data_IF_927385108076
#
_entry.id   IF_927385108076
#
_cell.length_a   1.000
_cell.length_b   1.000
_cell.length_c   1.000
_cell.angle_alpha   90.00
_cell.angle_beta   90.00
_cell.angle_gamma   90.00
#
_symmetry.space_group_name_H-M   'P 1'
#
loop_
_entity.id
_entity.type
_entity.pdbx_description
1 polymer ?
#
# COMPACT_ATOMS: atom_id res chain seq x y z
N UNK A 1 -28.83 -21.70 26.50
CA UNK A 1 -27.26 -22.32 25.24
C UNK A 1 -26.47 -22.98 26.00
N UNK A 2 -26.41 -24.46 25.76
CA UNK A 2 -25.53 -25.02 26.74
C UNK A 2 -23.97 -24.54 26.11
N UNK A 3 -23.56 -24.72 27.33
CA UNK A 3 -22.31 -24.85 27.64
C UNK A 3 -21.26 -24.89 26.47
N UNK A 4 -21.29 -25.81 25.94
CA UNK A 4 -20.72 -26.83 24.80
C UNK A 4 -20.99 -26.18 23.53
N UNK A 5 -22.05 -25.70 23.42
CA UNK A 5 -22.41 -25.57 21.88
C UNK A 5 -22.02 -23.92 21.99
N UNK A 6 -21.76 -23.10 22.76
CA UNK A 6 -20.67 -22.39 23.14
C UNK A 6 -19.08 -22.23 22.56
N UNK A 7 -18.60 -23.00 23.26
CA UNK A 7 -17.44 -23.62 23.04
C UNK A 7 -16.90 -23.83 21.81
N UNK A 8 -18.05 -24.91 20.99
CA UNK A 8 -17.94 -24.83 19.57
C UNK A 8 -18.00 -23.73 18.85
N UNK A 9 -18.80 -23.23 19.33
CA UNK A 9 -18.84 -21.50 18.12
C UNK A 9 -17.40 -20.57 17.97
N UNK A 10 -17.09 -20.28 19.86
CA UNK A 10 -16.11 -19.95 19.70
C UNK A 10 -14.68 -20.31 19.03
N UNK A 11 -14.49 -21.82 19.12
CA UNK A 11 -13.87 -22.92 18.47
C UNK A 11 -13.40 -22.76 17.13
N UNK A 12 -14.80 -22.29 16.56
CA UNK A 12 -15.19 -22.55 15.18
C UNK A 12 -14.89 -21.34 14.28
N UNK A 13 -15.27 -20.24 15.63
CA UNK A 13 -14.45 -18.77 14.42
C UNK A 13 -12.75 -18.41 14.65
N UNK A 14 -12.37 -18.67 16.13
CA UNK A 14 -10.85 -18.86 15.58
C UNK A 14 -10.46 -20.04 14.95
N UNK A 15 -10.74 -20.89 14.94
CA UNK A 15 -10.75 -21.57 13.33
C UNK A 15 -10.48 -21.25 11.69
N UNK A 16 -11.65 -20.78 11.91
CA UNK A 16 -12.54 -19.65 10.59
C UNK A 16 -11.10 -18.72 10.08
N UNK A 17 -10.89 -17.94 11.96
CA UNK A 17 -9.90 -16.43 11.85
C UNK A 17 -8.44 -17.17 10.98
N UNK A 18 -8.13 -18.51 11.62
CA UNK A 18 -6.52 -19.08 11.23
C UNK A 18 -6.84 -19.17 10.15
N UNK A 19 -7.70 -19.89 9.45
CA UNK A 19 -8.09 -20.67 8.06
C UNK A 19 -8.01 -19.49 7.24
N UNK A 20 -8.68 -18.56 7.43
CA UNK A 20 -8.61 -17.12 6.55
C UNK A 20 -7.03 -16.50 6.48
N UNK A 21 -6.45 -16.36 7.43
CA UNK A 21 -4.97 -16.00 7.56
C UNK A 21 -4.38 -16.86 6.79
N UNK A 22 -4.35 -18.19 7.12
CA UNK A 22 -3.74 -19.39 5.83
C UNK A 22 -4.04 -19.16 4.39
N UNK A 23 -5.12 -19.12 4.30
CA UNK A 23 -5.54 -18.70 2.92
C UNK A 23 -5.09 -17.72 2.30
N UNK A 24 -5.05 -16.29 2.98
CA UNK A 24 -4.19 -15.39 2.21
C UNK A 24 -2.89 -15.23 2.29
N UNK A 25 -2.00 -15.91 2.77
CA UNK A 25 -0.91 -16.09 3.01
C UNK A 25 -0.30 -17.09 2.09
N UNK A 26 -1.55 -18.31 1.72
CA UNK A 26 -1.06 -19.11 0.65
C UNK A 26 -1.41 -18.97 -0.45
N UNK A 27 -2.34 -18.24 -0.88
CA UNK A 27 -2.69 -17.51 -2.19
C UNK A 27 -2.19 -16.58 -2.53
N UNK A 28 -1.06 -15.92 -1.85
CA UNK A 28 -0.17 -14.85 -2.39
C UNK A 28 -1.28 -13.38 -2.15
N UNK A 29 -2.48 -13.09 -1.87
CA UNK A 29 -2.56 -12.37 -1.47
C UNK A 29 -2.85 -11.53 -0.17
N UNK A 30 -1.89 -12.20 0.49
CA UNK A 30 -1.37 -11.58 1.80
C UNK A 30 -0.81 -9.87 2.16
N UNK A 31 -0.21 -9.44 0.86
CA UNK A 31 0.13 -7.97 0.42
C UNK A 31 -1.27 -7.00 0.08
N UNK A 32 -1.93 -7.67 0.23
CA UNK A 32 -3.49 -6.93 0.45
C UNK A 32 -3.92 -6.08 1.32
N UNK A 33 -3.08 -6.58 2.59
CA UNK A 33 -3.73 -6.26 4.00
C UNK A 33 -2.04 -6.18 5.03
N UNK A 34 -1.44 -7.08 4.55
CA UNK A 34 0.12 -6.56 5.56
C UNK A 34 1.11 -7.07 4.62
N UNK A 35 2.71 -6.15 4.75
CA UNK A 35 3.96 -6.41 4.06
C UNK A 35 4.19 -7.89 3.78
N UNK A 36 4.43 -8.12 2.96
CA UNK A 36 4.79 -9.68 2.61
C UNK A 36 5.86 -10.04 3.57
N UNK A 37 6.73 -9.06 4.63
CA UNK A 37 7.42 -10.01 5.60
C UNK A 37 6.92 -9.88 6.43
N UNK A 38 5.89 -10.11 6.82
CA UNK A 38 4.89 -10.77 7.39
C UNK A 38 3.84 -12.05 6.91
N UNK A 39 4.36 -12.38 5.78
CA UNK A 39 3.31 -13.49 5.66
C UNK A 39 4.20 -14.79 6.52
N UNK A 40 5.70 -15.20 7.17
CA UNK A 40 5.53 -16.21 8.01
C UNK A 40 4.63 -15.96 9.05
N UNK A 41 4.95 -14.64 9.47
CA UNK A 41 4.32 -13.90 11.16
C UNK A 41 2.80 -14.76 10.78
N UNK A 42 2.46 -14.44 9.71
CA UNK A 42 0.78 -14.59 9.78
C UNK A 42 0.26 -16.07 9.51
N UNK A 43 1.30 -16.57 8.22
CA UNK A 43 1.15 -18.75 8.85
C UNK A 43 1.00 -19.13 10.11
N UNK A 44 1.88 -18.63 10.76
CA UNK A 44 2.23 -19.14 12.14
C UNK A 44 0.64 -18.72 13.31
N UNK A 45 0.72 -17.77 12.89
CA UNK A 45 -0.06 -17.29 13.66
C UNK A 45 -2.16 -18.04 13.48
N UNK A 46 -2.00 -17.77 12.18
CA UNK A 46 -3.06 -18.60 11.41
C UNK A 46 -3.50 -19.71 11.65
N UNK A 47 -2.24 -20.71 11.71
CA UNK A 47 -1.72 -21.94 12.17
C UNK A 47 -2.32 -22.14 13.49
N UNK A 48 -1.97 -21.37 14.47
CA UNK A 48 -2.24 -21.22 16.34
C UNK A 48 -3.36 -21.32 16.37
N UNK A 49 -3.79 -20.16 15.57
CA UNK A 49 -5.57 -20.15 15.47
C UNK A 49 -6.27 -21.19 15.25
N UNK A 50 -5.87 -22.13 14.18
CA UNK A 50 -6.41 -23.40 13.46
C UNK A 50 -6.64 -24.41 14.91
N UNK A 51 -5.53 -24.29 15.52
CA UNK A 51 -4.94 -25.53 16.46
C UNK A 51 -5.53 -25.17 17.68
N UNK A 52 -5.56 -24.00 17.92
CA UNK A 52 -6.49 -23.60 19.50
C UNK A 52 -7.69 -23.76 18.86
N UNK A 53 -8.45 -23.52 17.91
CA UNK A 53 -9.74 -23.55 17.69
C UNK A 53 -10.46 -24.63 18.11
N UNK A 54 -9.41 -25.51 17.07
CA UNK A 54 -9.82 -27.25 16.70
C UNK A 54 -9.79 -27.92 18.54
N UNK A 55 -8.88 -27.53 19.31
CA UNK A 55 -8.68 -27.27 21.11
C UNK A 55 -9.98 -26.99 21.57
N UNK A 56 -10.32 -26.14 21.59
CA UNK A 56 -11.43 -25.20 21.92
C UNK A 56 -12.64 -26.25 21.57
N UNK A 57 -12.86 -26.29 20.48
CA UNK A 57 -14.40 -27.28 20.16
C UNK A 57 -14.60 -28.33 20.49
N UNK A 58 -13.05 -29.37 20.45
CA UNK A 58 -12.65 -30.63 21.31
C UNK A 58 -13.42 -30.46 22.37
N UNK A 59 -12.79 -29.67 23.17
CA UNK A 59 -12.94 -29.68 24.68
C UNK A 59 -13.71 -30.00 25.68
N UNK A 60 -13.91 -31.09 26.17
CA UNK A 60 -15.28 -31.24 27.22
C UNK A 60 -15.50 -29.77 28.40
N UNK A 61 -16.28 -29.12 28.18
CA UNK A 61 -16.82 -27.93 29.01
C UNK A 61 -17.26 -28.60 30.49
N UNK A 62 -16.81 -28.50 31.41
CA UNK A 62 -17.01 -28.79 32.88
C UNK A 62 -18.13 -28.02 32.87
N UNK A 63 -19.29 -28.24 33.90
CA UNK A 63 -20.53 -27.76 34.58
C UNK A 63 -19.62 -26.74 34.99
N UNK A 64 -20.16 -24.87 34.60
CA UNK A 64 -19.40 -24.01 35.05
C UNK A 64 -18.84 -22.43 34.27
N UNK A 65 -18.72 -23.01 33.15
CA UNK A 65 -17.46 -21.92 32.49
C UNK A 65 -18.90 -21.30 31.19
N UNK A 66 -19.37 -20.26 31.88
CA UNK A 66 -20.33 -19.53 30.86
C UNK A 66 -19.86 -18.53 30.33
N UNK A 67 -20.95 -18.77 28.94
CA UNK A 67 -20.62 -18.56 27.35
C UNK A 67 -20.24 -16.74 27.52
N UNK A 68 -19.36 -16.08 27.38
CA UNK A 68 -18.79 -14.91 27.53
C UNK A 68 -19.17 -14.75 25.84
N UNK A 69 -20.14 -13.61 25.95
CA UNK A 69 -21.20 -13.01 25.26
C UNK A 69 -19.94 -12.24 24.32
N UNK A 70 -19.19 -11.36 25.00
CA UNK A 70 -18.03 -10.68 24.54
C UNK A 70 -17.14 -11.16 23.74
N UNK A 71 -17.07 -12.26 23.81
CA UNK A 71 -16.02 -13.42 22.91
C UNK A 71 -16.11 -13.38 21.73
N UNK A 72 -16.86 -13.83 21.41
CA UNK A 72 -17.99 -14.40 20.24
C UNK A 72 -18.26 -13.24 19.77
N UNK A 73 -18.53 -12.22 20.03
CA UNK A 73 -18.76 -10.94 19.77
C UNK A 73 -17.54 -10.32 18.59
N UNK A 74 -16.10 -10.25 19.59
CA UNK A 74 -15.34 -9.82 19.33
C UNK A 74 -14.45 -10.27 18.27
N UNK A 75 -14.41 -11.75 18.28
CA UNK A 75 -14.36 -12.90 17.19
C UNK A 75 -15.06 -12.60 15.81
N UNK A 76 -16.27 -12.61 16.00
CA UNK A 76 -17.59 -12.21 15.13
C UNK A 76 -17.21 -10.60 13.61
N UNK A 77 -16.51 -9.80 15.06
CA UNK A 77 -16.22 -8.67 14.63
C UNK A 77 -14.93 -8.57 14.03
N UNK A 78 -13.84 -9.43 14.40
CA UNK A 78 -12.76 -9.20 13.97
C UNK A 78 -12.79 -9.90 12.43
N UNK A 79 -13.98 -11.00 12.31
CA UNK A 79 -14.16 -11.50 11.29
C UNK A 79 -14.42 -10.60 9.70
N UNK A 80 -15.59 -9.89 10.16
CA UNK A 80 -16.71 -8.98 9.63
C UNK A 80 -15.53 -7.87 9.01
N UNK A 81 -14.61 -6.95 9.97
CA UNK A 81 -13.82 -6.24 9.79
C UNK A 81 -12.67 -6.77 8.36
N UNK A 82 -12.03 -7.93 9.03
CA UNK A 82 -11.15 -8.92 7.57
C UNK A 82 -11.64 -8.80 6.45
N UNK A 83 -13.42 -9.49 6.74
CA UNK A 83 -13.86 -9.53 5.01
C UNK A 83 -13.69 -8.04 4.59
N UNK A 84 -14.23 -7.22 5.19
CA UNK A 84 -14.94 -5.59 4.62
C UNK A 84 -13.75 -5.40 4.59
N UNK A 85 -12.08 -5.56 4.82
CA UNK A 85 -10.80 -4.59 4.69
C UNK A 85 -10.47 -5.20 3.01
N UNK A 86 -10.69 -6.44 2.37
CA UNK A 86 -10.74 -7.03 1.15
C UNK A 86 -11.37 -6.50 0.59
N UNK A 87 -12.72 -6.14 1.11
CA UNK A 87 -14.09 -5.76 -0.57
C UNK A 87 -13.39 -4.00 -0.65
N UNK A 88 -12.65 -3.89 0.56
CA UNK A 88 -11.91 -2.04 0.62
C UNK A 88 -10.73 -2.08 -0.65
N UNK A 89 -10.22 -2.95 -0.36
CA UNK A 89 -8.74 -3.25 -1.11
C UNK A 89 -9.23 -3.47 -2.53
N UNK A 90 -10.41 -3.98 -2.78
CA UNK A 90 -11.27 -4.40 -4.24
C UNK A 90 -11.48 -3.20 -4.81
N UNK A 91 -12.22 -2.20 -3.79
CA UNK A 91 -12.42 -0.22 -4.49
C UNK A 91 -11.24 0.10 -4.72
N UNK A 92 -9.83 0.13 -4.06
CA UNK A 92 -8.44 0.63 -4.75
C UNK A 92 -8.19 -0.41 -5.75
N UNK A 93 -9.04 -1.17 -6.37
CA UNK A 93 -8.62 -2.00 -7.58
C UNK A 93 -9.79 -1.87 -8.69
N UNK A 94 -10.53 -1.22 -8.39
CA UNK A 94 -11.38 -0.94 -9.51
C UNK A 94 -12.87 0.27 -9.23
N UNK A 95 -12.86 0.94 -9.94
CA UNK A 95 -13.36 2.25 -10.05
C UNK A 95 -15.39 2.22 -9.22
N UNK A 96 -15.07 3.76 -8.73
CA UNK A 96 -16.72 3.92 -8.09
C UNK A 96 -16.60 4.23 -6.44
N UNK A 97 -15.92 5.06 -5.91
CA UNK A 97 -16.47 5.23 -4.47
C UNK A 97 -17.57 5.06 -3.69
N UNK A 98 -16.93 5.17 -2.55
CA UNK A 98 -17.89 5.73 -1.61
C UNK A 98 -16.88 5.89 -0.51
N UNK A 99 -16.73 7.74 -0.41
CA UNK A 99 -15.68 8.65 0.36
C UNK A 99 -16.25 8.61 2.21
N UNK A 100 -16.16 8.24 2.93
CA UNK A 100 -15.98 8.94 4.29
C UNK A 100 -15.10 10.26 4.17
N UNK A 101 -15.37 11.54 3.97
CA UNK A 101 -14.79 12.67 3.88
C UNK A 101 -14.52 13.00 5.36
N UNK A 102 -13.37 13.59 5.81
CA UNK A 102 -12.85 13.54 7.04
C UNK A 102 -11.16 14.39 6.75
N UNK A 103 -11.30 15.66 6.39
CA UNK A 103 -10.37 16.64 5.99
C UNK A 103 -9.80 17.03 7.08
N UNK A 104 -8.40 16.59 7.74
CA UNK A 104 -7.62 17.18 8.30
C UNK A 104 -6.37 16.27 8.03
N UNK A 105 -5.69 17.42 6.91
CA UNK A 105 -4.22 17.59 6.77
C UNK A 105 -3.53 16.87 7.39
N UNK A 106 -2.83 15.66 7.60
CA UNK A 106 -2.12 15.13 8.14
C UNK A 106 -0.75 15.50 7.31
N UNK A 107 0.00 17.16 7.75
CA UNK A 107 1.50 17.16 7.06
C UNK A 107 2.35 16.53 8.06
N UNK A 108 3.19 15.90 6.58
CA UNK A 108 3.61 14.63 6.78
C UNK A 108 4.85 15.50 6.67
N UNK A 109 5.40 16.30 7.82
CA UNK A 109 6.59 16.81 8.38
C UNK A 109 7.53 16.09 8.71
N UNK A 110 7.74 15.00 8.84
CA UNK A 110 8.14 13.94 10.51
C UNK A 110 8.71 12.96 9.03
N UNK A 111 9.98 12.83 10.23
CA UNK A 111 10.81 11.34 9.28
C UNK A 111 9.70 10.29 9.48
N UNK A 112 9.92 9.27 8.68
CA UNK A 112 8.99 7.94 8.40
C UNK A 112 9.09 7.21 9.50
N UNK A 113 8.17 6.88 10.59
CA UNK A 113 8.48 5.59 11.24
C UNK A 113 9.40 4.99 11.55
N UNK A 114 10.82 5.10 11.63
CA UNK A 114 11.70 3.68 11.49
C UNK A 114 12.44 4.33 11.52
N UNK A 115 12.67 5.20 11.14
CA UNK A 115 13.91 5.98 10.89
C UNK A 115 14.59 6.59 12.29
N UNK A 116 15.37 5.62 13.42
CA UNK A 116 15.82 6.18 13.97
C UNK A 116 17.27 6.43 13.29
N UNK A 117 18.13 7.65 13.85
CA UNK A 117 19.48 7.77 13.62
C UNK A 117 20.22 6.67 13.91
N UNK A 118 20.89 6.11 12.83
CA UNK A 118 21.78 5.38 12.72
C UNK A 118 21.54 3.76 12.36
N UNK A 119 20.43 3.52 12.06
CA UNK A 119 20.33 2.10 11.35
C UNK A 119 20.50 1.57 10.33
N UNK A 120 21.68 1.80 10.07
CA UNK A 120 21.82 1.19 8.48
C UNK A 120 21.45 -0.10 8.86
N UNK A 121 20.57 -0.15 7.73
CA UNK A 121 20.02 -1.65 7.35
C UNK A 121 20.81 -2.32 6.66
N UNK A 122 21.49 -3.12 7.39
CA UNK A 122 22.66 -4.39 6.18
C UNK A 122 21.55 -5.34 5.89
N UNK A 123 21.47 -4.98 4.56
CA UNK A 123 20.66 -5.68 3.37
C UNK A 123 21.58 -7.13 3.54
N UNK A 124 21.66 -7.50 4.21
CA UNK A 124 21.99 -9.17 4.80
C UNK A 124 21.38 -10.06 3.57
N UNK A 125 22.31 -10.41 2.79
CA UNK A 125 21.19 -11.35 1.93
C UNK A 125 19.91 -12.55 2.80
N UNK A 126 19.09 -12.85 2.40
CA UNK A 126 17.80 -13.06 2.53
C UNK A 126 18.40 -14.60 3.20
N UNK A 127 17.90 -14.97 4.03
CA UNK A 127 18.20 -16.40 4.51
C UNK A 127 17.57 -17.78 3.24
N UNK A 128 18.11 -18.34 2.98
CA UNK A 128 17.67 -19.78 1.55
C UNK A 128 16.45 -20.29 1.70
N UNK A 129 14.96 -19.90 1.40
CA UNK A 129 14.14 -20.36 1.41
C UNK A 129 13.17 -19.17 1.92
N UNK A 130 13.65 -18.07 2.09
CA UNK A 130 12.75 -16.90 2.21
C UNK A 130 11.72 -16.28 0.84
N UNK A 131 10.64 -16.19 0.90
CA UNK A 131 9.67 -16.36 -0.37
C UNK A 131 9.67 -14.46 -0.65
N UNK A 132 11.35 -14.02 -0.96
CA UNK A 132 11.40 -12.66 -1.09
C UNK A 132 10.63 -12.41 -2.47
N UNK A 133 10.09 -10.96 -1.95
CA UNK A 133 9.59 -10.64 -2.92
C UNK A 133 10.42 -10.43 -4.41
N UNK A 134 11.71 -10.74 -4.85
CA UNK A 134 12.70 -11.14 -5.76
C UNK A 134 11.75 -12.21 -6.81
N UNK A 135 11.32 -13.08 -5.79
CA UNK A 135 10.78 -14.55 -6.89
C UNK A 135 9.80 -13.62 -7.09
N UNK A 136 8.91 -12.99 -6.97
CA UNK A 136 7.28 -12.40 -7.65
C UNK A 136 7.76 -11.03 -8.29
N UNK A 137 8.54 -10.32 -8.78
CA UNK A 137 9.34 -9.16 -9.37
C UNK A 137 9.77 -9.70 -10.44
N UNK A 138 9.52 -9.46 -11.56
CA UNK A 138 10.47 -9.49 -12.57
C UNK A 138 12.02 -8.58 -12.20
N UNK A 139 13.16 -8.84 -12.33
CA UNK A 139 14.64 -8.31 -11.93
C UNK A 139 14.49 -6.96 -12.39
N UNK A 140 14.42 -5.75 -11.51
CA UNK A 140 13.87 -4.66 -12.32
C UNK A 140 15.32 -3.78 -12.40
N UNK A 141 15.28 -3.94 -13.69
CA UNK A 141 16.77 -2.94 -14.48
C UNK A 141 16.90 -1.90 -13.47
N UNK A 142 17.66 -0.90 -12.75
CA UNK A 142 17.35 0.34 -12.55
C UNK A 142 17.39 1.23 -12.96
N UNK A 143 17.36 1.18 -14.83
CA UNK A 143 17.17 2.11 -15.50
C UNK A 143 16.17 1.52 -16.85
N UNK A 144 15.65 2.54 -17.58
CA UNK A 144 14.90 2.24 -18.61
C UNK A 144 15.06 3.17 -20.05
N UNK A 145 15.42 2.70 -20.72
CA UNK A 145 15.45 3.38 -22.09
C UNK A 145 14.45 3.72 -23.09
N UNK A 146 14.08 5.08 -22.87
CA UNK A 146 12.46 5.52 -23.72
C UNK A 146 12.84 6.71 -24.50
N UNK A 147 12.35 6.49 -25.85
CA UNK A 147 12.76 7.60 -26.90
C UNK A 147 13.90 8.02 -27.14
N UNK A 148 15.32 7.35 -27.07
CA UNK A 148 16.60 6.93 -26.67
C UNK A 148 17.28 7.80 -25.51
N UNK A 149 16.19 7.68 -24.68
CA UNK A 149 16.52 8.67 -23.38
C UNK A 149 16.95 7.74 -22.18
N UNK A 150 17.59 8.01 -21.13
CA UNK A 150 17.61 6.77 -20.25
C UNK A 150 17.32 7.72 -18.61
N UNK A 151 16.37 6.89 -18.41
CA UNK A 151 15.71 7.27 -17.01
C UNK A 151 15.51 6.30 -16.21
N UNK A 152 15.83 6.98 -14.72
CA UNK A 152 16.50 6.50 -13.45
C UNK A 152 14.34 5.91 -13.15
N UNK A 153 14.67 4.58 -12.65
CA UNK A 153 13.46 4.07 -12.23
C UNK A 153 13.29 4.71 -10.45
N UNK A 154 12.34 4.96 -10.05
CA UNK A 154 12.00 5.52 -9.10
C UNK A 154 10.27 5.70 -8.58
N UNK A 155 10.14 5.09 -7.51
CA UNK A 155 8.84 5.78 -7.04
C UNK A 155 8.18 7.09 -6.35
N UNK A 156 7.07 7.77 -6.14
CA UNK A 156 6.68 8.55 -5.77
C UNK A 156 7.59 8.93 -4.36
N UNK A 157 7.55 7.78 -3.60
CA UNK A 157 7.58 8.04 -1.94
C UNK A 157 9.02 8.40 -2.22
N UNK A 158 9.96 7.40 -2.66
CA UNK A 158 11.72 7.50 -2.78
C UNK A 158 11.98 9.16 -3.40
N UNK A 159 11.02 9.44 -4.32
CA UNK A 159 11.00 10.63 -5.02
C UNK A 159 10.91 11.82 -4.26
N UNK A 160 9.77 11.77 -3.67
CA UNK A 160 9.41 12.75 -2.22
C UNK A 160 10.92 12.91 -1.59
N UNK A 161 10.80 11.73 -0.88
CA UNK A 161 12.02 11.68 0.43
C UNK A 161 13.22 12.72 -0.04
N UNK A 162 13.74 11.89 -1.03
CA UNK A 162 15.14 12.50 -2.27
C UNK A 162 15.03 14.30 -1.85
N UNK A 163 13.71 14.38 -2.65
CA UNK A 163 13.30 16.12 -3.30
C UNK A 163 13.34 16.89 -2.07
N UNK A 164 13.26 16.14 -0.52
CA UNK A 164 12.70 17.29 0.58
C UNK A 164 13.98 16.85 1.38
N UNK A 165 14.79 15.90 1.23
CA UNK A 165 15.91 15.87 2.05
C UNK A 165 17.54 16.37 1.49
N UNK A 166 17.61 15.85 -0.09
CA UNK A 166 18.47 15.95 -1.07
C UNK A 166 18.33 16.29 -2.31
N UNK A 167 17.82 17.43 -2.66
CA UNK A 167 17.11 17.96 -3.84
C UNK A 167 18.50 17.38 -5.07
N UNK A 168 19.66 18.00 -4.74
CA UNK A 168 20.79 18.09 -5.45
C UNK A 168 20.96 16.34 -5.86
N UNK A 169 21.09 15.28 -5.36
CA UNK A 169 20.57 14.36 -5.79
C UNK A 169 20.06 13.14 -6.07
N UNK A 170 18.80 14.15 -6.86
CA UNK A 170 17.52 13.51 -7.34
C UNK A 170 17.75 13.59 -8.46
N UNK A 171 17.76 12.27 -9.29
CA UNK A 171 18.24 11.71 -10.83
C UNK A 171 17.23 13.20 -11.75
N UNK A 172 17.92 13.27 -13.05
CA UNK A 172 17.73 14.45 -13.54
C UNK A 172 16.46 14.01 -14.32
N UNK A 173 16.91 12.78 -15.07
CA UNK A 173 15.41 12.12 -15.44
C UNK A 173 14.93 10.74 -15.15
N UNK A 174 13.66 10.71 -14.69
CA UNK A 174 13.04 9.74 -13.78
C UNK A 174 11.64 9.03 -14.58
N UNK A 175 11.80 7.85 -14.80
CA UNK A 175 10.59 7.36 -14.86
C UNK A 175 9.81 6.65 -13.61
N UNK A 176 8.48 6.70 -13.70
CA UNK A 176 7.66 6.15 -12.32
C UNK A 176 6.49 6.08 -12.70
N UNK A 177 5.68 5.09 -12.04
CA UNK A 177 4.03 4.82 -12.50
C UNK A 177 3.44 5.16 -11.08
N UNK A 178 1.93 5.08 -11.69
CA UNK A 178 0.86 5.47 -10.66
C UNK A 178 0.02 5.96 -10.96
N UNK A 179 -0.95 6.03 -10.62
CA UNK A 179 -2.72 6.09 -10.25
C UNK A 179 -3.05 8.06 -10.27
N UNK A 180 -3.85 7.92 -11.92
CA UNK A 180 -4.12 9.63 -11.72
C UNK A 180 -5.57 9.73 -11.15
N UNK A 181 -5.17 10.82 -10.37
CA UNK A 181 -6.35 11.34 -9.91
C UNK A 181 -6.47 13.08 -10.52
N UNK A 182 -7.93 13.12 -10.66
CA UNK A 182 -7.79 15.14 -11.19
C UNK A 182 -8.91 15.60 -9.97
N UNK A 183 -8.38 17.08 -10.35
CA UNK A 183 -9.47 18.10 -9.89
C UNK A 183 -9.49 19.18 -11.05
N UNK A 184 -10.31 19.96 -10.62
CA UNK A 184 -10.53 20.81 -11.72
C UNK A 184 -9.81 21.97 -11.82
N UNK A 185 -9.57 21.90 -10.37
CA UNK A 185 -8.48 23.24 -10.39
C UNK A 185 -6.64 22.95 -11.17
N UNK A 186 -6.35 21.52 -11.23
CA UNK A 186 -5.41 21.21 -11.59
C UNK A 186 -5.41 21.08 -13.08
N UNK A 187 -6.58 20.49 -13.46
CA UNK A 187 -6.97 20.78 -14.90
C UNK A 187 -6.73 21.44 -15.75
N UNK A 188 -7.48 22.48 -14.79
CA UNK A 188 -7.43 24.11 -15.87
C UNK A 188 -5.89 25.05 -15.72
N UNK A 189 -4.62 23.92 -15.54
CA UNK A 189 -3.62 24.59 -15.32
C UNK A 189 -2.68 23.64 -16.39
N UNK A 190 -3.68 22.73 -16.73
CA UNK A 190 -2.76 21.17 -17.57
C UNK A 190 -2.28 20.48 -16.59
N UNK A 191 -2.57 20.50 -15.80
CA UNK A 191 -1.91 19.22 -14.58
C UNK A 191 -2.69 17.90 -14.98
N UNK A 192 -2.29 17.21 -13.96
CA UNK A 192 -3.21 15.77 -13.88
C UNK A 192 -2.18 15.42 -12.23
N UNK A 193 -2.87 14.81 -11.10
CA UNK A 193 -2.32 14.48 -10.57
C UNK A 193 -1.74 12.64 -10.46
N UNK A 194 -0.70 12.23 -9.99
CA UNK A 194 -0.38 10.91 -9.99
C UNK A 194 -0.21 10.60 -8.74
N UNK A 195 -0.44 9.40 -8.51
CA UNK A 195 -0.17 9.25 -6.94
C UNK A 195 0.29 7.36 -7.03
N UNK A 196 1.71 7.10 -6.13
CA UNK A 196 1.30 5.19 -5.79
C UNK A 196 1.29 5.18 -4.40
N UNK A 197 0.49 4.25 -3.96
CA UNK A 197 0.82 4.09 -2.57
C UNK A 197 1.26 3.32 -1.87
N UNK A 198 1.69 3.53 -0.88
CA UNK A 198 2.91 3.25 -0.05
C UNK A 198 2.73 3.08 1.18
N UNK A 199 2.94 1.69 2.04
CA UNK A 199 2.87 1.40 3.13
C UNK A 199 4.47 0.33 3.84
N UNK A 200 4.37 0.60 5.15
CA UNK A 200 5.16 0.05 5.73
C UNK A 200 5.24 -0.84 6.42
N UNK A 201 3.93 -1.26 6.94
CA UNK A 201 3.44 -2.30 7.47
C UNK A 201 2.17 -3.18 7.21
N UNK A 202 1.24 -2.44 7.04
CA UNK A 202 -0.27 -3.35 6.54
C UNK A 202 -0.79 -1.65 5.74
N UNK A 203 -2.26 -1.81 5.22
CA UNK A 203 -3.17 -1.18 4.94
C UNK A 203 -3.45 -0.15 5.66
N UNK A 204 -3.65 -0.60 6.87
CA UNK A 204 -3.95 0.80 7.81
C UNK A 204 -2.73 2.02 7.97
N UNK A 205 -1.44 2.10 7.66
CA UNK A 205 -0.96 2.75 7.41
C UNK A 205 -0.52 2.78 5.90
N UNK A 206 -1.21 2.91 5.11
CA UNK A 206 -1.09 3.22 3.94
C UNK A 206 -1.28 4.65 3.33
N UNK A 207 -0.36 5.41 2.71
CA UNK A 207 -0.54 6.86 2.32
C UNK A 207 -0.17 6.60 0.58
N UNK A 208 -0.87 7.92 0.38
CA UNK A 208 -0.21 7.95 -1.38
C UNK A 208 0.13 9.00 -1.70
N UNK A 209 1.58 9.01 -1.56
CA UNK A 209 2.40 9.66 -2.09
C UNK A 209 2.25 10.39 -3.46
N UNK A 210 2.18 11.76 -4.02
CA UNK A 210 1.77 12.02 -5.82
C UNK A 210 2.79 13.35 -5.78
N UNK A 211 2.42 13.62 -7.03
CA UNK A 211 3.10 15.23 -7.86
C UNK A 211 1.86 15.39 -8.75
N UNK A 212 1.96 16.43 -9.01
CA UNK A 212 1.53 17.19 -10.27
C UNK A 212 2.25 16.70 -11.32
N UNK A 213 1.53 16.18 -12.79
CA UNK A 213 2.12 16.16 -13.57
C UNK A 213 1.98 16.72 -14.75
N UNK A 214 2.72 17.80 -15.24
CA UNK A 214 2.27 18.36 -16.83
C UNK A 214 1.88 17.71 -18.12
N UNK A 215 0.97 18.04 -18.44
CA UNK A 215 0.14 17.23 -19.67
C UNK A 215 -0.57 18.32 -20.73
N UNK A 216 -0.39 17.65 -21.97
CA UNK A 216 -1.02 18.44 -22.97
C UNK A 216 -2.81 18.73 -22.89
N UNK A 217 -3.30 17.41 -22.78
CA UNK A 217 -4.36 17.35 -22.57
C UNK A 217 -5.22 16.55 -20.96
N UNK A 218 -5.24 17.42 -20.13
CA UNK A 218 -5.85 16.13 -18.71
C UNK A 218 -6.79 15.02 -19.38
N UNK A 219 -8.06 15.41 -20.44
CA UNK A 219 -9.37 14.94 -20.55
C UNK A 219 -8.78 13.61 -20.88
N UNK A 220 -7.70 13.60 -21.60
CA UNK A 220 -7.38 12.15 -22.33
C UNK A 220 -6.71 11.30 -20.65
N UNK A 221 -6.96 11.09 -19.55
CA UNK A 221 -6.84 10.54 -18.85
C UNK A 221 -8.03 10.52 -17.83
N UNK A 222 -7.95 9.48 -17.06
CA UNK A 222 -9.52 8.97 -16.01
C UNK A 222 -8.99 8.81 -14.93
N UNK A 223 -9.72 9.17 -13.74
CA UNK A 223 -9.59 8.92 -12.27
C UNK A 223 -8.88 7.33 -12.41
N UNK A 224 -8.30 7.29 -11.13
CA UNK A 224 -8.08 5.60 -11.19
C UNK A 224 -7.20 5.08 -12.63
N UNK A 225 -6.80 5.51 -13.51
CA UNK A 225 -6.11 5.20 -14.52
C UNK A 225 -4.88 5.21 -13.80
N UNK A 226 -4.09 4.12 -14.51
CA UNK A 226 -2.61 3.89 -14.02
C UNK A 226 -1.87 3.86 -15.25
N UNK A 227 -0.62 4.86 -14.88
CA UNK A 227 0.02 5.53 -16.34
C UNK A 227 1.48 5.20 -15.76
N UNK A 228 2.51 4.91 -16.59
CA UNK A 228 3.68 5.50 -16.93
C UNK A 228 4.08 6.51 -17.01
N UNK A 229 4.82 7.47 -16.17
CA UNK A 229 5.51 8.85 -16.45
C UNK A 229 6.81 8.88 -16.61
N UNK A 230 7.49 9.37 -17.74
CA UNK A 230 8.64 9.94 -17.88
C UNK A 230 9.31 11.03 -17.78
N UNK A 231 10.18 11.49 -17.36
CA UNK A 231 10.24 13.13 -17.35
C UNK A 231 11.56 13.51 -16.44
N UNK A 232 11.10 14.80 -15.66
CA UNK A 232 11.98 15.80 -14.46
C UNK A 232 11.27 15.83 -13.74
N UNK A 233 11.28 15.95 -12.68
CA UNK A 233 10.58 16.78 -10.87
C UNK A 233 11.53 18.38 -11.59
N UNK A 234 10.22 19.12 -11.03
CA UNK A 234 10.66 21.04 -11.19
C UNK A 234 10.15 21.47 -9.97
N UNK A 235 10.79 22.98 -9.45
CA UNK A 235 9.81 23.28 -8.51
C UNK A 235 9.12 24.32 -9.21
N UNK A 236 8.00 24.50 -8.61
CA UNK A 236 6.53 25.21 -9.51
C UNK A 236 6.88 26.43 -8.54
N UNK A 237 6.69 27.26 -9.62
CA UNK A 237 6.94 28.78 -8.88
C UNK A 237 5.84 29.18 -8.41
N UNK A 238 5.11 28.58 -8.13
CA UNK A 238 3.75 28.86 -7.05
C UNK A 238 3.05 27.79 -6.46
N UNK A 239 2.86 27.40 -4.98
CA UNK A 239 1.85 26.06 -4.42
C UNK A 239 1.01 25.76 -5.62
N UNK A 240 0.67 24.41 -5.75
CA UNK A 240 -0.31 24.02 -6.16
C UNK A 240 -1.55 23.99 -5.86
N UNK A 241 -2.92 24.54 -6.32
CA UNK A 241 -4.12 23.98 -5.92
C UNK A 241 -4.54 23.01 -5.85
N UNK A 242 -5.87 22.70 -5.62
CA UNK A 242 -6.39 21.14 -5.26
C UNK A 242 -6.42 20.30 -4.09
N UNK A 243 -7.15 19.34 -4.04
CA UNK A 243 -7.01 18.63 -2.94
C UNK A 243 -7.72 17.00 -3.87
N UNK A 244 -6.25 16.48 -4.40
CA UNK A 244 -7.25 15.16 -4.96
C UNK A 244 -6.93 14.14 -3.79
N UNK A 245 -7.82 13.27 -3.93
CA UNK A 245 -8.01 12.19 -2.86
C UNK A 245 -8.00 10.80 -3.31
N UNK A 246 -6.69 9.56 -2.92
CA UNK A 246 -7.02 8.81 -3.31
C UNK A 246 -7.73 7.33 -2.10
N UNK A 247 -8.78 7.18 -2.83
CA UNK A 247 -9.50 6.23 -2.05
C UNK A 247 -9.12 5.33 -0.72
N UNK A 248 -9.14 4.78 0.19
CA UNK A 248 -8.91 3.55 0.64
C UNK A 248 -7.66 3.90 1.85
N UNK A 249 -6.90 5.30 1.70
CA UNK A 249 -5.41 5.37 2.35
C UNK A 249 -5.94 6.30 3.20
N UNK A 250 -4.69 6.47 4.36
CA UNK A 250 -5.20 7.49 5.61
C UNK A 250 -4.60 8.62 5.35
N UNK A 251 -3.61 8.83 4.00
CA UNK A 251 -3.88 10.08 3.39
C UNK A 251 -3.13 10.16 2.70
N UNK A 252 -3.59 11.15 1.36
CA UNK A 252 -3.32 11.72 0.12
C UNK A 252 -2.14 12.71 0.50
N UNK A 253 -1.34 12.57 -0.73
CA UNK A 253 0.09 13.60 0.15
C UNK A 253 0.55 13.96 -1.42
N UNK A 254 -0.10 15.29 -1.87
CA UNK A 254 0.63 16.00 -3.51
C UNK A 254 1.45 16.51 -3.06
N UNK A 255 2.46 16.32 -4.02
CA UNK A 255 3.34 17.82 -3.16
C UNK A 255 2.78 18.91 -4.48
N UNK A 256 3.05 19.82 -3.42
CA UNK A 256 2.66 21.66 -3.65
C UNK A 256 3.72 22.40 -4.10
N UNK A 257 4.50 21.62 -3.77
CA UNK A 257 5.93 22.69 -4.67
C UNK A 257 6.73 22.28 -5.58
N UNK A 258 6.29 21.24 -6.46
CA UNK A 258 7.08 20.74 -7.26
C UNK A 258 6.02 20.05 -8.56
N UNK A 259 6.20 20.45 -9.65
CA UNK A 259 5.77 19.91 -10.90
C UNK A 259 6.74 18.54 -11.69
N UNK A 260 5.97 17.19 -11.87
CA UNK A 260 6.75 16.72 -12.82
C UNK A 260 6.31 17.32 -13.96
N UNK A 261 7.64 17.54 -14.76
CA UNK A 261 7.70 17.75 -16.26
C UNK A 261 7.69 16.69 -17.15
N UNK A 262 6.29 16.14 -17.43
CA UNK A 262 6.77 14.53 -18.36
C UNK A 262 7.28 15.51 -19.87
N UNK A 263 7.78 13.81 -20.23
CA UNK A 263 8.34 13.92 -21.54
C UNK A 263 7.10 13.06 -22.36
N UNK A 264 7.18 12.03 -21.68
CA UNK A 264 6.39 10.96 -21.95
C UNK A 264 5.32 10.03 -20.80
N UNK A 265 3.81 9.80 -21.30
CA UNK A 265 3.06 9.54 -20.44
C UNK A 265 2.48 8.83 -20.92
N UNK A 266 1.89 7.45 -20.96
CA UNK A 266 1.63 6.27 -21.42
C UNK A 266 0.44 5.53 -20.41
N UNK A 267 -0.57 5.09 -20.70
CA UNK A 267 -1.82 4.31 -20.05
C UNK A 267 -0.94 2.93 -19.68
N UNK A 268 -1.06 2.09 -18.90
CA UNK A 268 -0.30 0.98 -18.41
C UNK A 268 -1.47 0.06 -17.97
N UNK A 269 -1.44 -1.40 -17.69
CA UNK A 269 -1.74 -1.77 -16.94
C UNK A 269 -1.83 -1.50 -15.17
N UNK A 270 -2.59 -1.89 -14.50
CA UNK A 270 -2.39 -2.06 -13.22
C UNK A 270 -1.19 -3.21 -12.85
N UNK A 271 -0.19 -2.63 -12.03
CA UNK A 271 0.70 -3.65 -11.51
C UNK A 271 0.09 -5.37 -10.60
N UNK A 272 0.56 -5.75 -10.56
CA UNK A 272 0.15 -7.07 -9.73
C UNK A 272 0.46 -6.63 -8.56
N UNK A 273 1.45 -5.72 -8.27
CA UNK A 273 1.81 -5.44 -6.86
C UNK A 273 1.45 -4.34 -6.85
N UNK A 274 0.47 -3.26 -6.80
CA UNK A 274 -0.09 -1.58 -6.77
C UNK A 274 0.32 -0.90 -6.05
N UNK A 275 1.35 -1.47 -4.45
CA UNK A 275 1.99 -0.57 -3.67
C UNK A 275 3.31 -0.62 -3.24
N UNK A 276 3.50 0.31 -2.87
CA UNK A 276 5.28 -0.02 -1.79
C UNK A 276 5.45 -0.03 -1.09
N UNK A 277 6.11 -1.24 -0.75
CA UNK A 277 6.49 -1.61 0.16
C UNK A 277 7.80 -1.33 0.84
N UNK A 278 9.01 -0.73 -0.21
CA UNK A 278 10.64 -0.91 0.26
C UNK A 278 10.79 1.08 -0.15
N UNK A 279 11.34 1.82 0.38
CA UNK A 279 12.11 2.61 0.61
C UNK A 279 13.72 2.48 0.42
N UNK A 280 13.60 3.02 -0.95
CA UNK A 280 15.93 2.97 -0.65
C UNK A 280 15.76 4.38 -1.31
N UNK A 281 17.29 4.69 -0.29
CA UNK A 281 17.71 6.11 -0.43
C UNK A 281 18.85 6.14 -1.63
N UNK A 282 18.91 5.12 -2.43
CA UNK A 282 20.53 4.59 -3.73
C UNK A 282 19.74 3.50 -4.46
N UNK A 283 20.19 3.86 -5.78
CA UNK A 283 19.75 3.17 -7.04
C UNK A 283 20.35 1.68 -6.36
N UNK A 284 19.75 0.23 -6.75
CA UNK A 284 17.93 0.64 -7.52
C UNK A 284 17.50 0.64 -6.74
N UNK A 285 16.24 1.78 -6.84
CA UNK A 285 15.38 1.97 -6.41
C UNK A 285 14.09 1.50 -6.48
N UNK A 286 12.92 1.06 -5.56
CA UNK A 286 11.89 0.51 -5.84
C UNK A 286 10.99 1.41 -7.19
N UNK A 287 10.49 0.40 -7.74
CA UNK A 287 9.39 0.70 -9.06
C UNK A 287 8.11 0.34 -9.11
#
# INVERSE_FOLDING_TARGET
MSARLGAVIEGSLLACLGGFMLWLTLSGHSWQLLHPRFAVVNAVAGGVCVLLGGAFALRRVGPGTGLSFSRIACLALFLCLAFFSLRGVRVLSGGAGIVPASSDAVSFSGPMPGQGPGGSFDAGQPPPGSLTLEGLMPEQTARMVIGGVEYVRMNAAEMRMMADARPESLPGEIVWQGMVERTPELDALGLVAVFRVASVCCLADAVAPGFAVAVDDPDRFSPGQWVRVAGRLEISPKPLPGDPQVPGVIATVLDRERVFRCRDIVPIERPGVPFVFEFRETEPFAY
#
